data_IF_119139303235
#
_entry.id   IF_119139303235
#
_cell.length_a   1.000
_cell.length_b   1.000
_cell.length_c   1.000
_cell.angle_alpha   90.00
_cell.angle_beta   90.00
_cell.angle_gamma   90.00
#
_symmetry.space_group_name_H-M   'P 1'
#
loop_
_entity.id
_entity.type
_entity.pdbx_description
1 polymer ?
#
# COMPACT_ATOMS: atom_id res chain seq x y z
N UNK A 1 -13.71 28.60 -29.73
CA UNK A 1 -14.41 28.71 -28.75
C UNK A 1 -14.32 27.75 -28.21
N UNK A 2 -13.42 27.56 -27.13
CA UNK A 2 -13.37 26.73 -25.67
C UNK A 2 -14.60 26.06 -25.41
N UNK A 3 -15.51 25.06 -25.67
CA UNK A 3 -16.14 24.52 -24.46
C UNK A 3 -16.46 24.45 -23.30
N UNK A 4 -16.79 25.22 -22.78
CA UNK A 4 -16.88 24.91 -21.25
C UNK A 4 -17.39 23.98 -20.27
N UNK A 5 -17.65 22.79 -21.36
CA UNK A 5 -18.20 21.34 -20.28
C UNK A 5 -17.39 20.27 -21.05
N UNK A 6 -16.69 19.53 -20.57
CA UNK A 6 -15.55 18.64 -20.86
C UNK A 6 -16.53 17.58 -19.99
N UNK A 7 -18.05 17.16 -20.39
CA UNK A 7 -18.78 16.41 -19.81
C UNK A 7 -18.22 15.26 -21.22
N UNK A 8 -17.67 15.00 -22.05
CA UNK A 8 -17.75 14.11 -22.67
C UNK A 8 -18.63 13.94 -24.21
N UNK A 9 -19.97 15.31 -23.81
CA UNK A 9 -20.89 15.33 -25.00
C UNK A 9 -20.75 16.34 -25.94
N UNK A 10 -21.38 16.70 -26.96
CA UNK A 10 -21.32 17.31 -27.76
C UNK A 10 -22.87 17.39 -28.39
N UNK A 11 -22.98 18.52 -29.05
CA UNK A 11 -24.71 18.77 -29.72
C UNK A 11 -24.32 18.25 -31.13
N UNK A 12 -25.36 17.37 -31.94
CA UNK A 12 -25.15 16.94 -33.18
C UNK A 12 -24.48 17.57 -34.13
N UNK A 13 -25.10 18.87 -34.03
CA UNK A 13 -24.28 20.17 -35.30
C UNK A 13 -22.78 19.94 -34.71
N UNK A 14 -22.31 20.20 -33.60
CA UNK A 14 -20.82 20.11 -33.22
C UNK A 14 -20.39 18.78 -33.45
N UNK A 15 -20.51 17.70 -33.67
CA UNK A 15 -20.62 16.32 -33.96
C UNK A 15 -20.32 16.55 -35.66
N UNK A 16 -21.17 16.54 -36.34
CA UNK A 16 -21.26 17.31 -37.68
C UNK A 16 -19.99 17.83 -38.15
N UNK A 17 -20.10 18.90 -37.56
CA UNK A 17 -18.98 19.97 -37.38
C UNK A 17 -17.77 19.67 -37.76
N UNK A 18 -17.56 18.84 -36.54
CA UNK A 18 -15.98 18.29 -36.37
C UNK A 18 -15.79 17.30 -37.28
N UNK A 19 -16.51 16.53 -37.85
CA UNK A 19 -16.02 15.41 -38.71
C UNK A 19 -16.05 16.05 -40.23
N UNK A 20 -16.98 17.51 -40.70
CA UNK A 20 -16.65 17.93 -41.40
C UNK A 20 -15.01 18.24 -41.91
N UNK A 21 -14.45 18.80 -40.82
CA UNK A 21 -13.39 19.84 -40.42
C UNK A 21 -12.56 18.57 -40.76
N UNK A 22 -12.91 17.01 -40.17
CA UNK A 22 -11.88 16.08 -40.15
C UNK A 22 -11.09 15.67 -41.44
N UNK A 23 -11.66 16.56 -42.46
CA UNK A 23 -11.37 15.52 -44.28
C UNK A 23 -12.06 14.51 -44.44
N UNK A 24 -12.62 13.79 -43.86
CA UNK A 24 -13.46 12.44 -43.54
C UNK A 24 -14.66 12.47 -44.05
N UNK A 25 -14.38 11.67 -45.13
CA UNK A 25 -16.26 11.19 -46.37
C UNK A 25 -17.00 10.63 -45.93
N UNK A 26 -18.10 11.13 -45.02
CA UNK A 26 -18.72 10.28 -44.45
C UNK A 26 -20.38 10.19 -45.30
N UNK A 27 -21.34 9.13 -45.67
CA UNK A 27 -22.24 9.14 -46.45
C UNK A 27 -23.53 9.28 -44.88
N UNK A 28 -24.35 10.10 -45.34
CA UNK A 28 -25.43 10.54 -44.61
C UNK A 28 -26.17 9.07 -44.08
N UNK A 29 -26.38 7.94 -44.28
CA UNK A 29 -26.85 6.78 -43.30
C UNK A 29 -26.05 6.47 -42.40
N UNK A 30 -24.39 6.57 -42.80
CA UNK A 30 -23.29 6.44 -41.81
C UNK A 30 -23.54 7.39 -40.88
N UNK A 31 -23.24 8.36 -41.06
CA UNK A 31 -23.83 9.83 -39.49
C UNK A 31 -25.16 9.19 -38.76
N UNK A 32 -26.27 8.72 -39.21
CA UNK A 32 -27.31 8.53 -38.41
C UNK A 32 -27.08 7.34 -38.00
N UNK A 33 -26.36 6.57 -38.40
CA UNK A 33 -26.25 5.25 -37.78
C UNK A 33 -25.35 5.82 -36.40
N UNK A 34 -24.32 5.98 -36.65
CA UNK A 34 -22.96 6.56 -35.28
C UNK A 34 -23.86 7.11 -34.57
N UNK A 35 -24.34 8.47 -35.42
CA UNK A 35 -25.27 9.32 -34.42
C UNK A 35 -26.70 8.29 -33.36
N UNK A 36 -27.09 7.91 -34.07
CA UNK A 36 -28.26 6.69 -33.01
C UNK A 36 -27.40 5.94 -32.44
N UNK A 37 -26.26 5.55 -32.56
CA UNK A 37 -25.43 4.12 -31.50
C UNK A 37 -24.59 5.12 -30.13
N UNK A 38 -24.55 6.87 -30.48
CA UNK A 38 -23.71 7.63 -29.16
C UNK A 38 -24.73 8.54 -28.87
N UNK A 39 -26.15 8.78 -28.78
CA UNK A 39 -26.41 9.92 -28.30
C UNK A 39 -27.73 9.91 -27.27
N UNK A 40 -27.44 10.38 -26.44
CA UNK A 40 -28.18 10.21 -25.25
C UNK A 40 -29.07 11.65 -24.73
N UNK A 41 -29.62 11.72 -23.49
CA UNK A 41 -30.75 12.79 -23.09
C UNK A 41 -29.37 13.86 -23.61
N UNK A 42 -28.64 14.13 -23.18
CA UNK A 42 -26.97 14.99 -23.16
C UNK A 42 -26.73 15.39 -24.48
N UNK A 43 -26.72 14.62 -25.67
CA UNK A 43 -26.71 15.18 -26.76
C UNK A 43 -25.40 13.69 -27.08
N UNK A 44 -24.67 13.96 -27.89
CA UNK A 44 -23.70 12.51 -28.56
C UNK A 44 -22.74 12.36 -27.83
N UNK A 45 -22.41 11.46 -27.46
CA UNK A 45 -21.46 10.85 -25.91
C UNK A 45 -20.07 10.84 -26.82
N UNK A 46 -18.59 11.74 -27.66
CA UNK A 46 -18.21 11.64 -27.94
C UNK A 46 -16.60 10.90 -27.50
N UNK A 47 -16.89 10.98 -26.12
CA UNK A 47 -15.97 10.46 -25.33
C UNK A 47 -15.68 8.42 -25.40
N UNK A 48 -17.23 8.03 -25.40
CA UNK A 48 -17.82 6.37 -25.65
C UNK A 48 -17.16 6.44 -27.50
N UNK A 49 -17.73 6.99 -27.94
CA UNK A 49 -17.45 6.90 -29.46
C UNK A 49 -15.36 6.74 -29.52
N UNK A 50 -14.77 7.90 -28.78
CA UNK A 50 -13.50 7.35 -28.87
C UNK A 50 -13.12 6.63 -28.48
N UNK A 51 -13.54 5.91 -26.77
CA UNK A 51 -13.27 4.78 -26.56
C UNK A 51 -13.54 3.48 -27.27
N UNK A 52 -14.49 3.55 -28.08
CA UNK A 52 -14.51 2.73 -28.86
C UNK A 52 -13.59 2.39 -29.83
N UNK A 53 -13.22 3.60 -30.82
CA UNK A 53 -12.52 3.47 -32.12
C UNK A 53 -11.00 3.75 -31.63
N UNK A 54 -10.63 4.38 -30.31
CA UNK A 54 -9.15 4.20 -29.64
C UNK A 54 -8.95 4.24 -28.38
N UNK A 55 -9.28 2.68 -28.07
CA UNK A 55 -9.44 2.50 -26.48
C UNK A 55 -7.96 3.02 -26.46
N UNK A 56 -7.58 3.49 -24.91
CA UNK A 56 -6.88 4.41 -24.79
C UNK A 56 -5.91 3.38 -23.74
N UNK A 57 -4.70 2.59 -23.72
CA UNK A 57 -3.98 2.12 -22.45
C UNK A 57 -4.17 2.64 -21.71
N UNK A 58 -4.84 2.47 -20.25
CA UNK A 58 -4.86 3.05 -19.39
C UNK A 58 -3.14 2.65 -18.61
N UNK A 59 -2.39 3.30 -18.91
CA UNK A 59 -1.27 3.07 -18.49
C UNK A 59 -1.53 2.94 -16.60
N UNK A 60 -0.86 2.24 -15.50
CA UNK A 60 -1.03 2.30 -14.53
C UNK A 60 -0.50 3.78 -13.81
N UNK A 61 -1.33 4.08 -13.00
CA UNK A 61 -0.84 5.40 -12.28
C UNK A 61 0.87 4.73 -11.41
N UNK A 62 1.80 5.39 -11.81
CA UNK A 62 2.93 5.91 -11.47
C UNK A 62 2.88 5.87 -9.98
N UNK A 63 1.73 6.02 -9.40
CA UNK A 63 2.18 5.88 -7.79
C UNK A 63 1.40 4.24 -7.58
N UNK A 64 1.06 3.34 -7.87
CA UNK A 64 0.82 2.06 -7.96
C UNK A 64 2.00 1.49 -8.44
N UNK A 65 2.57 1.46 -8.83
CA UNK A 65 4.19 1.31 -9.16
C UNK A 65 4.70 1.67 -7.94
N UNK A 66 4.75 2.79 -7.81
CA UNK A 66 5.41 3.09 -6.50
C UNK A 66 5.38 2.31 -5.03
N UNK A 67 3.89 2.07 -5.23
CA UNK A 67 3.92 1.65 -3.68
C UNK A 67 3.84 -0.12 -3.96
N UNK A 68 3.94 -0.81 -5.08
CA UNK A 68 4.28 -2.16 -5.06
C UNK A 68 5.98 -2.02 -4.84
N UNK A 69 6.78 -1.15 -5.44
CA UNK A 69 8.52 -1.04 -5.46
C UNK A 69 8.58 -1.03 -3.44
N UNK A 70 7.87 -0.11 -3.32
CA UNK A 70 7.80 0.23 -1.22
C UNK A 70 7.60 -1.00 -0.67
N UNK A 71 7.12 -1.20 -0.98
CA UNK A 71 6.35 -2.91 -0.45
C UNK A 71 7.61 -3.98 -0.63
N UNK A 72 8.20 -3.88 -1.61
CA UNK A 72 8.75 -4.84 -2.12
C UNK A 72 10.30 -4.16 -1.21
N UNK A 73 10.77 -3.46 -1.86
CA UNK A 73 12.15 -2.70 -0.89
C UNK A 73 11.74 -3.21 0.88
N UNK A 74 10.64 -3.39 1.29
CA UNK A 74 10.40 -3.59 2.31
C UNK A 74 10.78 -4.60 3.27
N UNK A 75 10.05 -5.63 2.58
CA UNK A 75 10.51 -7.10 2.73
C UNK A 75 12.09 -7.41 2.51
N UNK A 76 12.66 -6.59 1.45
CA UNK A 76 14.06 -7.03 1.57
C UNK A 76 14.62 -6.60 2.81
N UNK A 77 14.53 -6.17 3.42
CA UNK A 77 15.22 -5.25 4.62
C UNK A 77 14.88 -6.49 5.97
N UNK A 78 14.24 -7.08 6.22
CA UNK A 78 14.34 -7.88 7.29
C UNK A 78 15.48 -8.85 6.77
N UNK A 79 16.81 -8.77 7.14
CA UNK A 79 17.97 -9.65 7.28
C UNK A 79 17.29 -10.61 8.22
N UNK A 80 17.32 -12.15 7.41
CA UNK A 80 17.20 -13.60 8.38
C UNK A 80 17.89 -13.47 9.61
N UNK A 81 17.19 -13.97 10.93
CA UNK A 81 17.91 -13.88 12.43
C UNK A 81 18.89 -14.87 12.25
N UNK A 82 20.29 -14.01 12.08
CA UNK A 82 21.40 -14.74 12.05
C UNK A 82 21.50 -15.81 13.61
N UNK A 83 21.16 -17.45 13.27
CA UNK A 83 21.05 -18.25 14.18
C UNK A 83 20.26 -17.73 15.12
N UNK A 84 18.96 -18.09 15.00
CA UNK A 84 17.86 -18.10 16.21
C UNK A 84 17.72 -19.36 16.94
N UNK A 85 18.05 -18.68 18.65
CA UNK A 85 18.10 -20.04 19.09
C UNK A 85 16.69 -21.04 19.41
N UNK A 86 16.62 -22.20 19.53
CA UNK A 86 15.49 -22.76 19.10
C UNK A 86 15.32 -23.29 20.52
N UNK A 87 16.07 -22.79 21.65
CA UNK A 87 15.66 -23.53 22.92
C UNK A 87 15.39 -22.74 24.04
N UNK A 88 14.18 -22.39 24.61
CA UNK A 88 14.59 -21.08 26.23
C UNK A 88 15.33 -21.36 27.07
N UNK A 89 16.13 -22.60 26.99
CA UNK A 89 17.06 -22.67 28.03
C UNK A 89 18.23 -21.97 27.73
N UNK A 90 18.85 -21.89 26.33
CA UNK A 90 19.66 -21.06 25.66
C UNK A 90 19.48 -19.73 25.47
N UNK A 91 18.65 -19.35 24.85
CA UNK A 91 17.79 -17.61 25.67
C UNK A 91 18.05 -17.17 26.98
N UNK A 92 17.73 -18.10 27.71
CA UNK A 92 17.82 -17.32 29.24
C UNK A 92 19.39 -17.79 29.50
N UNK A 93 19.99 -18.71 28.92
CA UNK A 93 21.65 -18.34 29.59
C UNK A 93 22.48 -17.66 28.57
N UNK A 94 22.26 -16.90 27.84
CA UNK A 94 22.39 -15.85 26.48
C UNK A 94 21.70 -14.42 27.41
N UNK A 95 20.58 -14.48 28.06
CA UNK A 95 20.28 -12.92 28.91
C UNK A 95 21.23 -13.09 29.87
N UNK A 96 20.87 -14.14 31.00
CA UNK A 96 22.06 -14.29 32.14
C UNK A 96 23.39 -13.74 32.44
N UNK A 97 23.93 -14.13 30.42
CA UNK A 97 25.29 -13.60 30.44
C UNK A 97 25.41 -12.36 30.32
N UNK A 98 24.74 -12.18 29.58
CA UNK A 98 24.75 -10.45 29.31
C UNK A 98 24.12 -9.48 30.47
N UNK A 99 23.42 -9.74 31.42
CA UNK A 99 23.24 -9.50 32.35
C UNK A 99 24.10 -9.43 33.78
N UNK A 100 24.80 -10.56 33.79
CA UNK A 100 25.96 -10.55 34.60
C UNK A 100 27.60 -9.76 33.60
N UNK A 101 27.57 -9.93 32.74
CA UNK A 101 28.57 -9.30 31.98
C UNK A 101 28.53 -7.74 32.02
N UNK A 102 27.50 -7.00 31.54
CA UNK A 102 27.05 -5.71 31.72
C UNK A 102 26.22 -5.32 33.14
N UNK A 103 26.58 -5.97 33.73
CA UNK A 103 25.98 -5.97 34.88
C UNK A 103 24.46 -4.98 35.03
N UNK A 104 23.80 -5.50 34.17
CA UNK A 104 21.68 -4.53 33.59
C UNK A 104 21.64 -5.11 35.26
N UNK A 105 20.89 -4.08 36.20
CA UNK A 105 19.74 -4.58 37.34
C UNK A 105 18.29 -4.62 36.51
N UNK A 106 18.39 -5.45 36.13
CA UNK A 106 17.03 -5.86 35.31
C UNK A 106 15.97 -5.69 36.32
N UNK A 107 15.68 -6.25 37.61
CA UNK A 107 14.61 -5.63 38.52
C UNK A 107 14.14 -4.34 38.74
N UNK A 108 15.04 -2.97 38.43
CA UNK A 108 14.90 -2.33 38.38
C UNK A 108 14.42 -1.45 36.87
N UNK A 109 14.64 -2.19 35.90
CA UNK A 109 13.98 -1.59 34.71
C UNK A 109 12.60 -2.29 34.80
N UNK A 110 12.66 -3.53 35.39
CA UNK A 110 10.77 -4.42 35.27
C UNK A 110 9.89 -4.11 36.24
N UNK A 111 10.57 -3.77 37.42
CA UNK A 111 9.76 -3.03 38.89
C UNK A 111 9.06 -1.72 38.03
N UNK A 112 9.44 -0.73 37.43
CA UNK A 112 8.65 0.73 36.87
C UNK A 112 7.29 0.37 35.96
N UNK A 113 7.30 -1.09 35.26
CA UNK A 113 6.44 -1.50 34.86
C UNK A 113 5.17 -2.68 35.35
N UNK A 114 5.88 -3.11 36.95
CA UNK A 114 4.96 -3.40 37.63
C UNK A 114 4.75 -3.11 39.52
N UNK A 115 3.58 -1.71 38.44
CA UNK A 115 3.41 -0.90 39.88
C UNK A 115 2.30 -1.41 40.61
N UNK A 116 1.88 -2.58 40.72
CA UNK A 116 1.14 -2.79 41.66
C UNK A 116 1.40 -4.14 42.44
N UNK A 117 3.17 -4.22 42.30
CA UNK A 117 4.28 -5.36 42.91
C UNK A 117 3.57 -6.88 42.53
N UNK A 118 2.57 -7.47 41.92
CA UNK A 118 1.79 -8.36 41.71
C UNK A 118 2.92 -9.17 40.97
N UNK A 119 4.10 -8.98 40.67
CA UNK A 119 5.11 -10.07 39.77
C UNK A 119 4.67 -10.43 38.62
N UNK A 120 3.77 -9.90 37.73
CA UNK A 120 2.74 -10.58 36.74
C UNK A 120 3.00 -9.23 35.51
N UNK A 121 3.19 -9.17 34.37
CA UNK A 121 2.87 -8.41 33.07
C UNK A 121 2.65 -8.98 31.86
N UNK A 122 2.06 -8.23 30.92
CA UNK A 122 1.67 -8.40 29.60
C UNK A 122 3.23 -8.54 28.57
N UNK A 123 3.58 -9.54 28.02
CA UNK A 123 4.80 -9.51 27.19
C UNK A 123 4.71 -8.56 26.20
N UNK A 124 3.37 -7.29 25.74
CA UNK A 124 3.98 -6.07 25.37
C UNK A 124 4.56 -5.07 26.96
N UNK A 125 4.21 -5.14 27.25
CA UNK A 125 4.76 -4.30 28.88
C UNK A 125 6.12 -5.22 28.77
N UNK A 126 6.78 -6.31 29.00
CA UNK A 126 7.99 -7.34 28.91
C UNK A 126 8.18 -6.63 28.04
N UNK A 127 8.69 -6.82 26.42
CA UNK A 127 9.06 -6.17 25.88
C UNK A 127 9.81 -4.84 25.70
N UNK A 128 8.64 -3.54 26.17
CA UNK A 128 8.81 -2.39 26.42
C UNK A 128 9.77 -2.22 27.90
N UNK A 129 9.95 -3.11 29.00
CA UNK A 129 10.82 -3.08 29.90
C UNK A 129 12.32 -3.36 29.47
N UNK A 130 12.74 -4.27 28.91
CA UNK A 130 13.30 -4.92 28.25
C UNK A 130 14.24 -4.21 26.96
N UNK A 131 13.42 -3.65 26.32
CA UNK A 131 14.09 -3.01 24.90
C UNK A 131 15.33 -2.01 25.50
N UNK A 132 15.33 -1.26 26.73
CA UNK A 132 16.19 -0.18 27.15
C UNK A 132 17.39 -1.20 27.57
N UNK A 133 16.92 -2.38 27.80
CA UNK A 133 18.80 -3.14 28.73
C UNK A 133 19.47 -3.72 27.51
N UNK A 134 19.02 -3.81 26.03
CA UNK A 134 19.66 -3.93 24.73
C UNK A 134 20.00 -5.21 24.55
N UNK A 135 19.54 -5.84 24.95
CA UNK A 135 19.31 -7.54 25.17
C UNK A 135 19.99 -8.42 23.95
N UNK A 136 19.94 -7.87 22.91
CA UNK A 136 20.25 -8.30 21.26
C UNK A 136 19.36 -9.53 21.29
N UNK A 137 18.00 -9.44 21.57
CA UNK A 137 17.04 -10.49 21.66
C UNK A 137 16.52 -10.27 20.40
N UNK A 138 16.51 -11.42 19.56
CA UNK A 138 15.86 -11.17 18.45
C UNK A 138 13.98 -11.59 18.58
N UNK A 139 13.29 -11.33 17.43
CA UNK A 139 11.99 -11.54 18.14
C UNK A 139 11.38 -13.14 17.80
N UNK A 140 12.57 -14.18 17.10
CA UNK A 140 12.39 -15.34 17.47
C UNK A 140 12.41 -15.93 18.77
N UNK A 141 13.11 -15.07 19.45
CA UNK A 141 13.60 -15.67 21.09
C UNK A 141 13.13 -15.03 21.90
N UNK A 142 12.47 -13.93 21.59
CA UNK A 142 11.35 -13.06 22.32
C UNK A 142 10.03 -13.82 22.60
N UNK A 143 9.54 -14.39 21.26
CA UNK A 143 8.49 -15.30 21.01
C UNK A 143 8.58 -16.37 21.80
N UNK A 144 9.72 -16.97 22.30
CA UNK A 144 10.14 -18.58 22.94
C UNK A 144 10.03 -18.25 24.39
N UNK A 145 10.27 -16.77 24.73
CA UNK A 145 9.46 -16.29 26.16
C UNK A 145 8.53 -16.23 26.55
N UNK A 146 7.34 -16.01 25.41
CA UNK A 146 6.01 -15.80 25.57
C UNK A 146 4.81 -17.28 25.62
N UNK A 147 5.25 -18.18 24.95
CA UNK A 147 5.34 -19.69 25.31
C UNK A 147 4.94 -19.86 26.73
#
# INVERSE_FOLDING_TARGET
>A
MKSLHNRGHVTRAQFRQCLAISGLSYTQKELEAVEAAFIDDNGFHYRRFLEWIQPRRREPLRYNILQEELTTLNKQRILPEIKPLTSIQDVLQKIKGQVFRRRIRLYEWLKDHDKLNCGRMSFDTFRRAINPCQLELTESELSLLED
#
